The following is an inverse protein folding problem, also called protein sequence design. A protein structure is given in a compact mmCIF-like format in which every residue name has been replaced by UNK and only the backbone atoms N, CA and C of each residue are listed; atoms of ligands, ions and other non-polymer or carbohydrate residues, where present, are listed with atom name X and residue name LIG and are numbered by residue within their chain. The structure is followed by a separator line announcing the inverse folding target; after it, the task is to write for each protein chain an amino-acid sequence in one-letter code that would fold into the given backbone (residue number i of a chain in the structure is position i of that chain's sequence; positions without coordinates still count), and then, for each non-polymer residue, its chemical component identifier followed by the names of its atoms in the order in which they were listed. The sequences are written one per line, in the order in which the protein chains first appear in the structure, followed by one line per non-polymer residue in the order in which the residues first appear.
data_IF_715812347979
#
_entry.id   IF_715812347979
#
_cell.length_a   1.000
_cell.length_b   1.000
_cell.length_c   1.000
_cell.angle_alpha   90.00
_cell.angle_beta   90.00
_cell.angle_gamma   90.00
#
_symmetry.space_group_name_H-M   'P 1'
#
loop_
_entity.id
_entity.type
_entity.pdbx_description
1 polymer ?
#
# COMPACT_ATOMS: atom_id res chain seq x y z
N UNK A 1 28.04 -0.30 29.26
CA UNK A 1 28.95 -1.58 28.53
C UNK A 1 29.31 -2.79 29.75
N UNK A 2 28.17 -4.12 29.07
CA UNK A 2 28.47 -4.99 30.04
C UNK A 2 27.55 -6.17 29.19
N UNK A 3 28.49 -7.09 28.07
CA UNK A 3 27.80 -7.94 27.49
C UNK A 3 27.50 -8.97 28.51
N UNK A 4 25.95 -9.81 28.54
CA UNK A 4 25.68 -10.99 29.30
C UNK A 4 25.33 -11.82 28.02
N UNK A 5 26.24 -12.58 28.07
CA UNK A 5 26.63 -13.84 26.97
C UNK A 5 25.22 -14.96 27.49
N UNK A 6 24.22 -14.89 26.12
CA UNK A 6 23.44 -16.27 26.36
C UNK A 6 23.76 -17.41 26.60
N UNK A 7 23.70 -18.13 27.82
CA UNK A 7 23.79 -19.55 27.49
C UNK A 7 22.90 -20.39 27.27
N UNK A 8 23.59 -20.71 25.95
CA UNK A 8 23.00 -21.96 24.97
C UNK A 8 22.67 -23.39 26.08
N UNK A 9 21.10 -23.44 26.33
CA UNK A 9 20.53 -24.81 26.82
C UNK A 9 19.30 -24.86 25.83
N UNK A 10 19.98 -25.39 24.21
CA UNK A 10 18.61 -25.92 23.34
C UNK A 10 18.45 -27.33 23.46
N UNK A 11 17.88 -27.76 24.69
CA UNK A 11 17.07 -28.49 24.72
C UNK A 11 15.25 -29.21 25.07
N UNK A 12 15.17 -28.87 24.03
CA UNK A 12 13.59 -29.69 23.24
C UNK A 12 13.11 -29.90 21.85
N UNK A 13 13.58 -31.13 21.39
CA UNK A 13 12.36 -30.77 20.07
C UNK A 13 11.37 -31.05 20.32
N UNK A 14 10.27 -30.25 20.29
CA UNK A 14 9.12 -30.47 19.91
C UNK A 14 8.29 -28.97 19.29
N UNK A 15 8.80 -29.21 17.66
CA UNK A 15 7.62 -29.56 16.39
C UNK A 15 6.27 -28.35 17.20
N UNK A 16 6.06 -27.47 15.71
CA UNK A 16 5.45 -26.58 15.49
C UNK A 16 4.62 -25.32 16.07
N UNK A 17 5.67 -24.64 16.00
CA UNK A 17 5.47 -22.96 15.66
C UNK A 17 5.84 -22.98 14.50
N UNK A 18 4.00 -23.20 13.86
CA UNK A 18 3.97 -22.65 12.46
C UNK A 18 3.70 -21.36 13.10
N UNK A 19 4.99 -20.71 12.69
CA UNK A 19 4.75 -18.82 12.59
C UNK A 19 3.58 -18.97 11.61
N UNK A 20 2.28 -18.26 11.97
CA UNK A 20 1.51 -17.80 10.44
C UNK A 20 2.51 -16.32 10.54
N UNK A 21 3.11 -16.35 9.37
CA UNK A 21 3.98 -14.89 8.90
C UNK A 21 2.55 -14.24 8.53
N UNK A 22 2.09 -13.07 8.87
CA UNK A 22 1.01 -12.47 8.04
C UNK A 22 2.25 -12.22 6.61
N UNK A 23 0.83 -12.48 5.71
CA UNK A 23 1.12 -11.98 4.32
C UNK A 23 2.09 -10.84 4.06
N UNK A 24 3.46 -10.68 3.91
CA UNK A 24 3.72 -9.40 3.69
C UNK A 24 3.14 -8.67 2.78
N UNK A 25 2.45 -7.38 3.38
CA UNK A 25 2.36 -6.53 2.54
C UNK A 25 3.27 -5.68 1.69
N UNK A 26 3.51 -5.65 0.70
CA UNK A 26 4.85 -4.74 0.22
C UNK A 26 4.36 -3.78 -0.75
N UNK A 27 4.54 -2.45 -0.45
CA UNK A 27 4.50 -1.61 -1.46
C UNK A 27 5.08 -1.65 -2.95
N UNK A 28 4.63 -1.97 -3.83
CA UNK A 28 4.81 -1.89 -5.08
C UNK A 28 5.25 -0.72 -6.20
N UNK A 29 4.36 0.16 -5.42
CA UNK A 29 4.57 1.10 -6.45
C UNK A 29 4.00 2.70 -5.51
N UNK A 30 4.55 3.41 -5.95
CA UNK A 30 4.33 4.73 -5.19
C UNK A 30 4.11 6.37 -6.43
N UNK A 31 2.54 6.78 -6.24
CA UNK A 31 2.76 7.79 -6.97
C UNK A 31 2.67 9.34 -5.86
N UNK A 32 3.43 10.04 -5.78
CA UNK A 32 3.53 11.21 -4.93
C UNK A 32 2.37 12.26 -5.50
N UNK A 33 1.92 13.33 -4.62
CA UNK A 33 0.41 14.51 -5.15
C UNK A 33 1.80 15.51 -5.71
N UNK A 34 1.95 15.82 -6.88
CA UNK A 34 2.59 17.21 -7.35
C UNK A 34 2.77 18.29 -6.87
N UNK A 35 4.19 18.60 -6.46
CA UNK A 35 3.97 20.28 -5.89
C UNK A 35 3.07 21.27 -6.10
N UNK A 36 2.93 21.37 -7.26
CA UNK A 36 1.60 22.15 -7.92
C UNK A 36 -0.01 21.74 -7.71
N UNK A 37 0.05 20.55 -6.50
CA UNK A 37 -1.33 20.06 -6.55
C UNK A 37 -1.41 20.61 -4.75
N UNK A 38 -1.80 21.80 -4.96
CA UNK A 38 -1.46 22.38 -3.27
C UNK A 38 -2.67 21.75 -2.41
N UNK A 39 -3.88 21.51 -2.73
CA UNK A 39 -4.89 20.73 -2.06
C UNK A 39 -4.64 19.32 -2.02
N UNK A 40 -3.89 18.53 -2.36
CA UNK A 40 -3.04 17.14 -2.24
C UNK A 40 -1.64 16.88 -1.34
N UNK A 41 -1.34 18.11 -0.56
CA UNK A 41 -0.09 18.38 -0.42
C UNK A 41 -0.24 17.44 1.02
N UNK A 42 1.20 16.43 1.12
CA UNK A 42 0.89 15.49 2.45
C UNK A 42 0.53 14.22 1.53
N UNK A 43 -0.63 13.79 0.60
CA UNK A 43 -1.05 12.71 0.24
C UNK A 43 -0.60 12.15 -0.94
N UNK A 44 -0.21 10.75 -0.58
CA UNK A 44 0.04 9.59 -2.04
C UNK A 44 -0.29 8.72 -2.10
N UNK A 45 -0.64 8.48 -3.87
CA UNK A 45 -1.03 7.27 -4.31
C UNK A 45 -0.34 5.91 -4.18
N UNK A 46 -0.80 4.60 -3.92
CA UNK A 46 0.35 3.55 -3.59
C UNK A 46 -0.03 2.14 -4.34
N UNK A 47 0.14 1.77 -5.02
CA UNK A 47 -0.04 0.26 -5.04
C UNK A 47 0.80 -0.64 -3.92
N UNK A 48 -0.32 -1.87 -3.26
CA UNK A 48 -0.14 -2.08 -2.57
C UNK A 48 -0.42 -3.78 -3.22
N UNK A 49 0.68 -4.76 -3.21
CA UNK A 49 0.07 -6.50 -3.02
C UNK A 49 1.20 -6.70 -2.23
N UNK A 50 0.03 -8.20 -2.04
CA UNK A 50 1.02 -9.46 -1.45
C UNK A 50 1.69 -10.68 -2.18
N UNK A 51 2.45 -11.35 -1.69
CA UNK A 51 2.33 -12.42 -1.98
C UNK A 51 1.51 -13.58 -1.31
N UNK A 52 0.56 -14.33 -1.73
CA UNK A 52 0.02 -15.43 -0.55
C UNK A 52 1.25 -16.50 -0.81
N UNK A 53 1.96 -17.22 0.71
CA UNK A 53 2.44 -18.51 0.82
C UNK A 53 1.91 -19.86 -0.41
N UNK A 54 1.23 -19.75 -1.03
CA UNK A 54 0.85 -20.60 -1.70
C UNK A 54 0.94 -20.40 -3.30
N UNK A 55 0.83 -19.23 -4.06
CA UNK A 55 0.47 -18.66 -4.83
C UNK A 55 -0.76 -18.38 -5.51
N UNK A 56 -1.90 -18.32 -4.64
CA UNK A 56 -3.15 -17.75 -4.88
C UNK A 56 -2.64 -16.59 -5.19
N UNK A 57 -3.44 -16.18 -5.71
CA UNK A 57 -3.97 -14.54 -5.48
C UNK A 57 -3.99 -13.61 -4.84
N UNK A 58 -2.60 -12.66 -4.16
CA UNK A 58 -2.63 -12.18 -3.20
C UNK A 58 -3.52 -11.05 -3.15
N UNK A 59 -3.95 -10.28 -2.04
CA UNK A 59 -4.97 -9.23 -1.24
C UNK A 59 -3.87 -8.56 -2.44
N UNK A 60 -4.75 -7.35 -3.28
CA UNK A 60 -3.74 -6.48 -3.64
C UNK A 60 -4.69 -4.86 -3.41
N UNK A 61 -4.25 -4.07 -3.24
CA UNK A 61 -4.97 -2.93 -3.33
C UNK A 61 -4.58 -1.48 -3.75
N UNK A 62 -5.22 -0.63 -4.51
CA UNK A 62 -4.92 0.88 -4.41
C UNK A 62 -5.01 1.33 -3.25
N UNK A 63 -4.09 2.53 -3.09
CA UNK A 63 -4.55 3.15 -1.41
C UNK A 63 -4.08 4.54 -1.59
N UNK A 64 -4.71 5.39 -1.12
CA UNK A 64 -4.54 6.92 -1.01
C UNK A 64 -4.10 6.86 0.74
N UNK A 65 -2.42 7.20 1.15
CA UNK A 65 -2.33 7.26 2.07
C UNK A 65 -1.64 8.81 2.24
N UNK A 66 -1.41 9.50 3.49
CA UNK A 66 -0.92 10.38 4.43
C UNK A 66 0.94 9.79 4.02
N UNK A 67 1.49 11.01 3.66
CA UNK A 67 2.87 10.54 3.48
C UNK A 67 3.71 10.40 4.91
N UNK A 68 3.15 11.05 5.64
CA UNK A 68 3.85 11.24 7.32
C UNK A 68 3.50 10.24 8.37
N UNK A 69 1.77 9.78 8.03
CA UNK A 69 1.86 8.62 8.70
C UNK A 69 0.79 7.97 7.66
N UNK A 70 1.40 6.96 7.02
CA UNK A 70 0.96 5.74 5.97
C UNK A 70 -0.19 4.82 6.38
N UNK A 71 -0.35 4.81 7.99
CA UNK A 71 -1.29 3.97 8.30
C UNK A 71 -2.66 4.62 8.48
N UNK A 72 -3.13 5.62 8.15
CA UNK A 72 -3.83 6.76 7.57
C UNK A 72 -4.13 6.45 6.15
N UNK A 73 -5.02 5.75 5.99
CA UNK A 73 -4.65 5.33 4.18
C UNK A 73 -6.59 4.77 4.22
N UNK A 74 -6.70 5.13 2.72
CA UNK A 74 -8.30 4.48 2.00
C UNK A 74 -7.31 3.63 1.40
N UNK A 75 -8.35 2.14 1.34
CA UNK A 75 -7.90 1.02 0.34
C UNK A 75 -9.07 0.88 -0.07
N UNK A 76 -8.48 0.32 -1.40
CA UNK A 76 -9.49 -0.18 -2.57
C UNK A 76 -8.57 -1.41 -3.14
N UNK A 77 -9.73 -2.25 -3.05
CA UNK A 77 -9.93 -3.81 -3.78
C UNK A 77 -9.33 -3.63 -5.14
N UNK A 78 -7.82 -3.54 -6.04
CA UNK A 78 -7.66 -2.73 -7.10
C UNK A 78 -6.65 -4.04 -7.42
N UNK A 79 -6.88 -4.16 -9.09
CA UNK A 79 -5.54 -5.20 -10.01
C UNK A 79 -5.27 -4.62 -11.46
N UNK A 80 -4.23 -3.97 -11.76
CA UNK A 80 -4.36 -3.77 -12.83
C UNK A 80 -3.12 -4.51 -13.75
N UNK A 81 -2.77 -5.15 -12.53
CA UNK A 81 -1.15 -5.96 -13.09
C UNK A 81 -0.37 -5.97 -12.63
N UNK A 82 0.69 -6.50 -12.16
CA UNK A 82 1.87 -7.51 -11.54
C UNK A 82 2.95 -6.05 -11.48
N UNK A 83 3.07 -5.36 -12.39
CA UNK A 83 3.91 -4.37 -12.18
C UNK A 83 3.17 -3.17 -12.36
N UNK A 84 1.90 -2.72 -11.81
CA UNK A 84 1.30 -1.44 -11.69
C UNK A 84 1.85 -0.46 -12.82
N UNK A 85 1.78 -1.00 -14.05
CA UNK A 85 2.30 -0.13 -15.27
C UNK A 85 1.42 1.46 -15.52
N UNK A 86 0.71 1.64 -14.95
CA UNK A 86 0.36 2.98 -14.56
C UNK A 86 0.40 4.03 -13.96
N UNK A 87 -0.74 5.00 -14.32
CA UNK A 87 0.19 6.10 -13.47
C UNK A 87 -0.93 6.93 -12.52
N UNK A 88 -0.87 7.83 -12.10
CA UNK A 88 -1.61 8.66 -11.14
C UNK A 88 -1.58 10.49 -11.95
N UNK A 89 -3.01 10.53 -12.07
CA UNK A 89 -3.31 12.04 -12.55
C UNK A 89 -4.27 12.80 -11.78
N UNK A 90 -3.28 13.82 -11.04
CA UNK A 90 -3.94 14.66 -9.93
C UNK A 90 -4.53 15.90 -10.42
N UNK A 91 -5.66 16.10 -10.10
CA UNK A 91 -6.76 17.13 -10.13
C UNK A 91 -6.77 17.67 -9.08
N UNK A 92 -7.35 19.25 -8.90
CA UNK A 92 -7.74 20.19 -7.95
C UNK A 92 -8.69 19.63 -6.62
N UNK A 93 -9.44 17.97 -7.22
CA UNK A 93 -11.09 17.74 -6.90
C UNK A 93 -10.69 16.01 -6.52
N UNK A 94 -9.64 15.41 -7.31
CA UNK A 94 -8.78 13.97 -7.43
C UNK A 94 -8.34 13.62 -7.96
N UNK A 95 -7.64 12.58 -7.50
CA UNK A 95 -6.57 11.19 -7.87
C UNK A 95 -7.46 10.16 -8.64
N UNK A 96 -6.67 10.30 -9.82
CA UNK A 96 -7.30 8.67 -10.77
C UNK A 96 -5.75 8.09 -11.22
N UNK A 97 -5.86 6.61 -10.61
CA UNK A 97 -5.00 6.00 -10.88
C UNK A 97 -5.43 5.57 -12.68
N UNK A 98 -4.65 5.26 -13.60
CA UNK A 98 -4.94 5.49 -15.10
C UNK A 98 -4.18 3.86 -15.13
N UNK A 99 -4.63 2.86 -15.67
CA UNK A 99 -4.06 1.28 -15.88
C UNK A 99 -3.07 1.71 -17.89
N UNK A 100 -2.03 1.86 -17.90
CA UNK A 100 -1.89 1.12 -19.26
C UNK A 100 -2.00 0.39 -20.01
N UNK A 101 -2.47 -0.67 -19.29
CA UNK A 101 -3.17 -1.78 -19.42
C UNK A 101 -5.01 -1.60 -20.11
N UNK A 102 -4.86 -2.02 -21.14
CA UNK A 102 -6.01 -2.10 -21.85
C UNK A 102 -7.23 -3.56 -21.96
N UNK A 103 -6.92 -3.46 -20.84
CA UNK A 103 -7.89 -5.01 -20.18
C UNK A 103 -9.00 -4.65 -19.92
N UNK A 104 -10.10 -4.91 -20.69
CA UNK A 104 -11.60 -4.12 -20.72
C UNK A 104 -12.20 -4.32 -18.85
N UNK A 105 -11.52 -4.95 -18.06
CA UNK A 105 -11.93 -5.41 -16.45
C UNK A 105 -11.48 -5.01 -15.91
N UNK A 106 -10.21 -3.94 -16.50
CA UNK A 106 -9.26 -2.95 -15.99
C UNK A 106 -9.81 -1.58 -16.39
N UNK A 107 -10.41 -0.79 -15.21
CA UNK A 107 -10.73 0.52 -14.95
C UNK A 107 -10.14 1.17 -14.31
N UNK A 108 -9.60 2.77 -15.12
CA UNK A 108 -9.44 3.62 -14.05
C UNK A 108 -9.85 3.73 -12.69
N UNK A 109 -9.41 4.61 -11.31
CA UNK A 109 -10.09 4.58 -10.39
C UNK A 109 -9.77 5.82 -9.63
N UNK A 110 -11.39 6.79 -9.04
CA UNK A 110 -10.59 7.75 -8.71
C UNK A 110 -10.90 7.80 -7.40
N UNK A 111 -9.89 8.36 -6.50
CA UNK A 111 -10.57 9.19 -5.08
C UNK A 111 -10.41 10.81 -5.37
N UNK A 112 -11.75 11.33 -4.32
CA UNK A 112 -11.70 12.40 -4.43
C UNK A 112 -11.19 13.00 -2.86
N UNK A 113 -10.95 14.52 -3.64
CA UNK A 113 -10.22 14.95 -2.21
C UNK A 113 -11.21 15.35 -1.03
N UNK A 114 -12.60 15.52 -1.21
CA UNK A 114 -13.41 15.82 -0.32
C UNK A 114 -13.82 14.42 0.51
N UNK A 115 -13.34 13.23 0.09
CA UNK A 115 -13.32 11.92 1.05
C UNK A 115 -11.83 11.84 1.37
N UNK A 116 -10.88 12.03 0.72
CA UNK A 116 -9.70 12.13 1.66
C UNK A 116 -9.61 13.08 2.64
N UNK A 117 -9.81 14.04 2.65
CA UNK A 117 -9.99 15.14 3.66
C UNK A 117 -10.91 14.85 4.99
N UNK A 118 -12.33 14.23 4.21
CA UNK A 118 -13.48 13.86 5.88
C UNK A 118 -12.21 12.53 6.70
N UNK A 119 -11.66 11.83 5.60
CA UNK A 119 -10.89 10.44 6.14
C UNK A 119 -9.68 10.31 6.61
N UNK A 120 -8.82 11.22 6.04
CA UNK A 120 -6.97 11.57 6.16
C UNK A 120 -6.92 12.24 6.38
N UNK A 121 -7.31 14.06 6.24
CA UNK A 121 -6.65 14.97 6.60
C UNK A 121 -5.21 15.38 6.64
N UNK A 122 -4.60 14.82 6.14
CA UNK A 122 -2.72 14.95 5.62
C UNK A 122 -2.37 16.32 6.17
N UNK A 123 -2.82 17.57 5.85
CA UNK A 123 -2.42 18.62 5.95
C UNK A 123 -2.46 19.40 7.74
N UNK A 124 -2.47 18.94 8.72
CA UNK A 124 -2.15 19.16 9.94
C UNK A 124 -1.04 19.54 10.39
#
# INVERSE_FOLDING_TARGET
MRIVTLQKRCLWPLLLLTACAPAEQQTQQVWPAPAEATAWQGYELAGIGGMSVQGATAERWLVLRCVSQPERRLERDYWPGADWDGGAEWTGESVTYQPSNSHPAVKPYTFTLEEAQRRLGCGD
#
